data_IF_633731592565
#
_entry.id   IF_633731592565
#
_cell.length_a   1.000
_cell.length_b   1.000
_cell.length_c   1.000
_cell.angle_alpha   90.00
_cell.angle_beta   90.00
_cell.angle_gamma   90.00
#
_symmetry.space_group_name_H-M   'P 1'
#
loop_
_entity.id
_entity.type
_entity.pdbx_description
1 polymer ?
#
# COMPACT_ATOMS: atom_id res chain seq x y z
N UNK A 1 -11.28 -32.73 -15.85
CA UNK A 1 -12.35 -32.63 -14.60
C UNK A 1 -12.39 -31.33 -14.34
N UNK A 2 -12.97 -30.33 -14.15
CA UNK A 2 -13.29 -29.29 -13.65
C UNK A 2 -13.86 -28.70 -11.94
N UNK A 3 -13.28 -28.52 -11.71
CA UNK A 3 -13.70 -28.27 -10.09
C UNK A 3 -13.77 -26.93 -9.82
N UNK A 4 -15.19 -26.47 -9.90
CA UNK A 4 -16.08 -25.37 -9.12
C UNK A 4 -15.90 -24.74 -7.92
N UNK A 5 -15.55 -23.71 -7.57
CA UNK A 5 -15.36 -23.34 -6.22
C UNK A 5 -16.68 -23.26 -5.46
N UNK A 6 -16.80 -23.20 -4.16
CA UNK A 6 -17.41 -23.19 -2.75
C UNK A 6 -17.99 -22.25 -2.79
N UNK A 7 -19.08 -21.88 -2.89
CA UNK A 7 -19.91 -20.29 -2.51
C UNK A 7 -20.28 -20.78 -0.67
N UNK A 8 -19.17 -20.02 -0.08
CA UNK A 8 -19.44 -19.45 1.33
C UNK A 8 -20.19 -18.24 1.22
N UNK A 9 -21.20 -18.03 1.73
CA UNK A 9 -22.40 -17.01 2.17
C UNK A 9 -21.36 -16.27 3.17
N UNK A 10 -21.44 -14.75 3.11
CA UNK A 10 -20.49 -13.70 4.41
C UNK A 10 -21.50 -14.06 5.16
N UNK A 11 -20.99 -14.22 6.70
CA UNK A 11 -21.58 -14.07 8.06
C UNK A 11 -21.22 -12.50 8.53
N UNK A 12 -22.11 -11.59 8.61
CA UNK A 12 -22.28 -10.91 9.47
C UNK A 12 -21.97 -10.81 11.20
N UNK A 13 -20.83 -10.61 11.22
CA UNK A 13 -20.82 -10.19 12.94
C UNK A 13 -21.39 -8.89 13.51
N UNK A 14 -22.02 -9.14 14.51
CA UNK A 14 -22.38 -7.72 15.43
C UNK A 14 -21.58 -8.08 16.55
N UNK A 15 -20.93 -7.06 17.16
CA UNK A 15 -19.97 -6.41 18.32
C UNK A 15 -21.19 -5.83 19.06
N UNK A 16 -20.98 -6.79 20.30
CA UNK A 16 -21.80 -6.03 21.42
C UNK A 16 -20.77 -5.23 22.11
N UNK A 17 -20.98 -4.66 23.15
CA UNK A 17 -20.23 -3.64 23.60
C UNK A 17 -19.92 -3.83 25.08
N UNK A 18 -19.60 -5.26 25.26
CA UNK A 18 -19.95 -5.92 26.55
C UNK A 18 -17.42 -5.84 27.20
N UNK A 19 -17.60 -5.89 25.78
CA UNK A 19 -16.02 -6.23 25.91
C UNK A 19 -15.20 -5.53 26.45
N UNK A 20 -15.68 -4.50 27.07
CA UNK A 20 -15.10 -3.05 27.58
C UNK A 20 -15.01 -3.08 28.96
N UNK A 21 -15.02 -4.13 30.13
CA UNK A 21 -14.72 -4.33 31.62
C UNK A 21 -13.71 -4.47 32.12
N UNK A 22 -12.74 -3.46 33.02
CA UNK A 22 -11.95 -3.92 33.76
C UNK A 22 -10.59 -4.99 33.68
N UNK A 23 -9.41 -4.25 33.88
CA UNK A 23 -8.18 -4.50 35.13
C UNK A 23 -7.54 -3.47 34.91
N UNK A 24 -7.38 -2.87 36.11
CA UNK A 24 -6.82 -1.63 36.59
C UNK A 24 -5.37 -2.38 37.57
N UNK A 25 -4.48 -1.97 36.90
CA UNK A 25 -3.00 -2.81 37.75
C UNK A 25 -2.12 -1.24 38.47
N UNK A 26 -2.37 -2.01 39.48
CA UNK A 26 -1.60 -1.14 40.83
C UNK A 26 0.13 -1.39 40.32
N UNK A 27 1.02 -0.13 40.71
CA UNK A 27 2.26 -0.80 40.53
C UNK A 27 2.54 -1.40 42.13
N UNK A 28 3.60 -2.04 42.33
CA UNK A 28 3.78 -2.13 43.97
C UNK A 28 5.17 -1.39 43.91
N UNK A 29 5.70 -0.68 45.25
CA UNK A 29 6.86 -0.16 45.32
C UNK A 29 8.02 -1.36 45.98
N UNK A 30 9.18 -0.93 45.39
CA UNK A 30 10.51 -1.57 46.23
C UNK A 30 11.64 -0.46 45.64
N UNK A 31 12.34 -0.19 46.89
CA UNK A 31 13.31 0.73 46.76
C UNK A 31 14.53 0.33 47.20
N UNK A 32 15.93 0.60 46.54
CA UNK A 32 16.23 0.01 47.51
C UNK A 32 17.98 0.95 47.17
N UNK A 33 18.48 1.83 47.31
CA UNK A 33 19.47 3.00 47.60
C UNK A 33 20.76 1.80 47.43
N UNK A 34 22.13 2.55 47.03
CA UNK A 34 22.90 3.86 47.09
C UNK A 34 24.01 3.80 46.43
N UNK A 35 24.82 5.22 46.10
CA UNK A 35 25.23 5.31 45.94
C UNK A 35 26.84 5.05 44.95
N UNK A 36 27.54 6.01 44.14
CA UNK A 36 28.52 6.26 44.17
C UNK A 36 28.66 7.40 43.29
N UNK A 37 29.21 8.83 43.87
CA UNK A 37 29.74 10.00 43.18
C UNK A 37 31.39 9.59 42.17
N UNK A 38 31.14 10.03 41.50
CA UNK A 38 32.48 11.46 41.09
C UNK A 38 31.74 12.64 40.08
N UNK A 39 32.24 13.68 40.68
CA UNK A 39 31.78 14.88 39.65
C UNK A 39 33.29 15.12 39.29
N UNK A 40 32.85 15.61 37.81
CA UNK A 40 33.63 16.68 37.23
C UNK A 40 32.94 17.77 36.18
N UNK A 41 32.44 19.20 36.72
CA UNK A 41 33.26 20.30 35.65
C UNK A 41 31.88 20.84 35.01
N UNK A 42 30.91 21.51 35.67
CA UNK A 42 30.66 23.02 35.26
C UNK A 42 30.66 24.03 33.88
N UNK A 43 29.52 23.67 32.89
CA UNK A 43 28.98 24.59 32.04
C UNK A 43 27.51 25.01 32.41
N UNK A 44 27.73 25.93 33.10
CA UNK A 44 26.39 26.50 33.81
C UNK A 44 25.74 27.77 32.81
N UNK A 45 24.41 26.95 32.09
CA UNK A 45 23.44 27.74 31.75
C UNK A 45 22.34 26.10 31.74
N UNK A 46 22.12 26.27 33.36
CA UNK A 46 20.72 25.61 33.94
C UNK A 46 19.42 26.13 33.69
N UNK A 47 19.44 24.60 32.67
CA UNK A 47 17.57 25.44 32.77
C UNK A 47 17.00 25.89 33.95
N UNK A 48 16.82 26.70 33.82
CA UNK A 48 15.38 27.08 34.98
C UNK A 48 14.27 26.06 35.42
N UNK A 49 14.15 25.68 36.44
CA UNK A 49 13.10 24.93 37.40
C UNK A 49 11.41 25.00 36.52
N UNK A 50 11.32 24.85 35.85
CA UNK A 50 9.99 25.11 34.80
C UNK A 50 9.75 23.75 34.18
N UNK A 51 10.58 22.63 34.71
CA UNK A 51 10.98 21.26 33.92
C UNK A 51 9.45 20.62 33.53
N UNK A 52 8.35 20.26 34.59
CA UNK A 52 7.33 19.49 34.49
C UNK A 52 6.28 20.14 33.66
N UNK A 53 6.41 21.32 34.09
CA UNK A 53 5.03 22.11 33.40
C UNK A 53 5.18 22.38 32.11
N UNK A 54 6.67 23.08 31.44
CA UNK A 54 6.33 22.98 30.23
C UNK A 54 6.54 21.42 29.41
N UNK A 55 7.13 20.72 29.63
CA UNK A 55 6.78 18.89 29.56
C UNK A 55 5.75 18.74 28.92
N UNK A 56 4.99 19.15 30.05
CA UNK A 56 3.02 19.48 29.80
C UNK A 56 2.52 20.31 28.66
N UNK A 57 2.73 21.24 28.62
CA UNK A 57 2.77 22.47 27.54
C UNK A 57 3.15 22.05 26.05
N UNK A 58 4.50 21.08 26.50
CA UNK A 58 4.78 20.78 24.91
C UNK A 58 4.33 19.48 24.43
N UNK A 59 3.75 18.91 25.50
CA UNK A 59 2.97 16.92 24.90
C UNK A 59 1.57 17.85 24.54
N UNK A 60 0.86 19.01 24.95
CA UNK A 60 -0.60 19.57 24.81
C UNK A 60 -0.51 19.98 23.04
N UNK A 61 0.92 20.91 23.16
CA UNK A 61 1.07 21.93 22.02
C UNK A 61 1.69 20.50 20.46
N UNK A 62 2.38 19.60 21.08
CA UNK A 62 2.50 18.55 19.69
C UNK A 62 1.54 18.11 19.73
N UNK A 63 0.25 17.47 20.60
CA UNK A 63 -0.89 17.06 20.37
C UNK A 63 -1.92 17.56 19.16
N UNK A 64 -1.89 19.23 19.38
CA UNK A 64 -2.60 20.10 18.97
C UNK A 64 -2.27 19.91 17.35
N UNK A 65 -0.78 19.76 17.53
CA UNK A 65 -0.39 20.46 16.01
C UNK A 65 -0.64 18.65 15.44
N UNK A 66 -0.56 17.48 15.78
CA UNK A 66 -0.90 16.25 15.25
C UNK A 66 -2.53 16.22 14.86
N UNK A 67 -3.08 16.76 15.66
CA UNK A 67 -4.80 16.94 15.00
C UNK A 67 -4.61 18.29 13.54
N UNK A 68 -4.41 18.81 14.33
CA UNK A 68 -4.44 20.05 12.72
C UNK A 68 -4.02 19.34 11.60
N UNK A 69 -2.81 18.87 11.76
CA UNK A 69 -2.03 18.24 10.74
C UNK A 69 -3.02 17.04 9.76
N UNK A 70 -3.93 16.39 10.99
CA UNK A 70 -4.63 15.18 10.74
C UNK A 70 -5.93 15.86 9.82
N UNK A 71 -6.74 17.04 10.35
CA UNK A 71 -7.72 17.66 9.92
C UNK A 71 -7.27 18.33 8.47
N UNK A 72 -6.21 18.94 7.80
CA UNK A 72 -5.92 19.54 6.69
C UNK A 72 -5.92 17.91 5.78
N UNK A 73 -4.84 16.93 6.09
CA UNK A 73 -4.64 16.18 5.64
C UNK A 73 -6.30 15.72 5.00
N UNK A 74 -7.20 15.47 5.76
CA UNK A 74 -8.72 15.22 5.77
C UNK A 74 -9.25 16.53 4.73
N UNK A 75 -9.32 17.85 4.75
CA UNK A 75 -9.49 18.50 4.04
C UNK A 75 -9.23 18.39 2.43
N UNK A 76 -7.71 18.48 2.84
CA UNK A 76 -7.09 17.97 1.35
C UNK A 76 -7.51 16.72 0.65
N UNK A 77 -8.20 15.35 0.92
CA UNK A 77 -8.69 14.40 0.90
C UNK A 77 -10.00 14.59 0.14
N UNK A 78 -10.62 15.64 1.10
CA UNK A 78 -12.26 16.26 0.82
C UNK A 78 -12.45 16.59 -0.91
N UNK A 79 -11.43 17.57 -0.52
CA UNK A 79 -11.21 18.61 -2.01
C UNK A 79 -10.68 18.01 -3.06
N UNK A 80 -9.74 17.40 -3.29
CA UNK A 80 -9.05 16.32 -4.14
C UNK A 80 -10.42 15.31 -4.49
N UNK A 81 -11.22 14.94 -3.96
CA UNK A 81 -12.76 13.75 -4.06
C UNK A 81 -13.33 15.03 -5.06
N UNK A 82 -13.78 15.80 -4.33
CA UNK A 82 -14.80 17.15 -4.97
C UNK A 82 -14.41 17.60 -6.38
N UNK A 83 -13.26 17.93 -6.27
CA UNK A 83 -12.81 18.58 -7.81
C UNK A 83 -12.72 17.04 -9.01
N UNK A 84 -12.43 15.92 -8.62
CA UNK A 84 -12.53 14.66 -9.21
C UNK A 84 -13.88 14.32 -9.92
N UNK A 85 -14.97 15.00 -8.40
CA UNK A 85 -16.27 14.18 -8.90
C UNK A 85 -16.73 15.23 -9.74
N UNK A 86 -16.48 16.58 -9.71
CA UNK A 86 -16.39 17.73 -10.98
C UNK A 86 -16.07 17.66 -12.12
N UNK A 87 -15.27 16.99 -12.52
CA UNK A 87 -14.60 16.68 -13.42
C UNK A 87 -15.28 15.51 -14.22
N UNK A 88 -15.71 14.72 -13.36
CA UNK A 88 -16.40 13.65 -13.80
C UNK A 88 -17.90 13.78 -14.50
N UNK A 89 -18.05 14.87 -13.83
CA UNK A 89 -19.92 15.38 -13.92
C UNK A 89 -19.93 15.64 -15.13
N UNK A 90 -18.75 16.96 -15.33
CA UNK A 90 -18.79 17.62 -16.61
C UNK A 90 -18.26 16.65 -17.99
N UNK A 91 -17.61 15.46 -17.55
CA UNK A 91 -17.05 14.64 -18.99
C UNK A 91 -18.70 13.81 -19.27
N UNK A 92 -19.66 13.35 -18.20
CA UNK A 92 -20.82 12.99 -18.26
C UNK A 92 -21.98 14.06 -18.90
N UNK A 93 -21.99 15.10 -18.92
CA UNK A 93 -22.30 16.00 -19.50
C UNK A 93 -22.04 16.59 -20.70
N UNK A 94 -20.48 16.42 -21.16
CA UNK A 94 -20.17 16.22 -22.13
C UNK A 94 -20.65 15.50 -23.72
N UNK A 95 -20.09 14.45 -22.77
CA UNK A 95 -20.91 13.02 -23.67
C UNK A 95 -22.60 12.90 -23.57
N UNK A 96 -23.05 13.33 -22.98
CA UNK A 96 -24.86 13.49 -22.63
C UNK A 96 -24.86 14.46 -24.62
N UNK A 97 -24.45 15.67 -24.03
CA UNK A 97 -24.89 16.58 -25.05
C UNK A 97 -24.04 16.21 -26.38
N UNK A 98 -23.10 15.39 -26.59
CA UNK A 98 -22.56 14.88 -27.56
C UNK A 98 -23.46 13.70 -28.45
N UNK A 99 -24.08 12.80 -27.33
CA UNK A 99 -25.19 11.87 -28.03
C UNK A 99 -26.09 12.47 -28.14
N UNK A 100 -27.09 13.73 -27.56
CA UNK A 100 -28.03 14.54 -27.95
C UNK A 100 -27.79 15.43 -29.56
N UNK A 101 -26.49 15.67 -29.76
CA UNK A 101 -26.12 16.30 -31.05
C UNK A 101 -26.18 15.26 -31.73
N UNK A 102 -25.59 14.03 -31.60
CA UNK A 102 -25.87 12.65 -32.70
C UNK A 102 -27.05 12.73 -32.98
N UNK A 103 -28.28 12.29 -32.13
CA UNK A 103 -29.20 11.96 -32.23
C UNK A 103 -30.15 12.97 -33.21
N UNK A 104 -29.69 14.56 -32.93
CA UNK A 104 -30.35 15.63 -33.78
C UNK A 104 -29.87 16.14 -35.15
N UNK A 105 -28.73 15.32 -35.36
CA UNK A 105 -28.15 15.68 -36.76
C UNK A 105 -28.19 14.42 -37.40
N UNK A 106 -29.48 13.75 -38.48
CA UNK A 106 -29.13 12.68 -38.79
C UNK A 106 -27.57 12.59 -39.66
N UNK A 107 -26.71 11.65 -39.52
CA UNK A 107 -25.81 11.65 -40.26
C UNK A 107 -26.52 10.87 -41.53
N UNK A 108 -26.97 12.03 -42.40
CA UNK A 108 -27.09 11.14 -44.26
C UNK A 108 -25.92 11.31 -44.38
N UNK A 109 -25.15 9.60 -44.27
CA UNK A 109 -24.15 9.26 -45.23
C UNK A 109 -24.41 9.61 -46.65
N UNK A 110 -23.17 10.28 -46.69
CA UNK A 110 -23.44 10.25 -48.70
C UNK A 110 -23.55 9.26 -48.81
N UNK A 111 -24.13 9.30 -49.97
CA UNK A 111 -25.00 8.31 -50.64
C UNK A 111 -24.12 7.49 -51.68
N UNK A 112 -22.84 8.34 -51.54
CA UNK A 112 -21.79 8.07 -52.51
C UNK A 112 -20.82 8.11 -52.11
N UNK A 113 -20.06 6.55 -51.98
CA UNK A 113 -18.32 6.66 -51.38
C UNK A 113 -17.50 7.26 -52.80
N UNK A 114 -16.65 8.18 -51.98
CA UNK A 114 -16.05 9.05 -53.09
C UNK A 114 -15.37 7.63 -53.97
N UNK A 115 -15.28 7.41 -55.42
CA UNK A 115 -14.63 6.65 -56.51
C UNK A 115 -13.02 6.50 -56.39
N UNK A 116 -12.82 7.63 -55.72
CA UNK A 116 -11.17 7.65 -55.55
C UNK A 116 -10.71 7.25 -54.48
N UNK A 117 -11.15 6.67 -53.56
CA UNK A 117 -10.43 5.50 -52.25
C UNK A 117 -9.69 4.32 -52.96
N UNK A 118 -10.00 3.50 -54.25
CA UNK A 118 -9.19 3.05 -54.76
C UNK A 118 -7.89 4.04 -54.90
N UNK A 119 -8.12 5.06 -55.44
CA UNK A 119 -6.87 6.01 -55.49
C UNK A 119 -5.80 6.39 -54.59
N UNK A 120 -6.72 6.54 -53.33
CA UNK A 120 -6.03 7.45 -52.07
C UNK A 120 -5.11 6.76 -51.44
N UNK A 121 -6.08 4.76 -51.56
CA UNK A 121 -4.93 3.51 -50.75
C UNK A 121 -4.00 2.88 -51.72
N UNK A 122 -4.23 3.57 -53.40
CA UNK A 122 -2.68 3.06 -53.97
C UNK A 122 -1.48 3.91 -53.79
N UNK A 123 -2.16 5.35 -53.38
CA UNK A 123 -1.07 6.25 -53.71
C UNK A 123 -0.48 6.25 -52.03
N UNK A 124 -0.97 5.97 -51.07
CA UNK A 124 -0.35 5.52 -49.41
C UNK A 124 0.72 4.63 -50.22
N UNK A 125 0.34 3.53 -50.62
CA UNK A 125 1.06 2.52 -50.78
C UNK A 125 2.41 3.10 -51.86
N UNK A 126 2.82 4.15 -52.61
CA UNK A 126 3.62 4.00 -53.30
C UNK A 126 4.34 5.29 -53.25
N UNK A 127 3.82 6.25 -52.20
CA UNK A 127 4.29 7.56 -52.40
C UNK A 127 3.74 8.07 -51.32
N UNK A 128 3.95 7.68 -49.64
CA UNK A 128 4.71 8.68 -49.08
C UNK A 128 5.73 7.49 -47.58
N UNK A 129 7.22 8.00 -47.58
CA UNK A 129 6.87 8.34 -46.25
C UNK A 129 6.51 8.65 -45.04
N UNK A 130 5.30 8.67 -44.97
CA UNK A 130 4.18 9.55 -44.04
C UNK A 130 4.85 8.32 -42.57
N UNK A 131 5.45 8.67 -41.55
CA UNK A 131 5.21 8.49 -40.79
C UNK A 131 3.90 8.26 -40.03
N UNK A 132 3.95 6.87 -40.04
CA UNK A 132 2.20 6.26 -39.29
C UNK A 132 2.89 7.08 -37.62
N UNK A 133 1.41 7.80 -37.47
CA UNK A 133 1.42 7.88 -35.85
C UNK A 133 1.55 6.76 -35.08
N UNK A 134 2.88 6.51 -34.67
CA UNK A 134 2.46 4.52 -33.87
C UNK A 134 0.92 5.25 -33.00
N UNK A 135 0.24 3.94 -33.21
CA UNK A 135 -0.94 4.26 -32.15
C UNK A 135 -0.72 4.26 -30.80
N UNK A 136 -0.85 5.35 -29.81
CA UNK A 136 -0.19 5.16 -28.22
C UNK A 136 -1.20 3.58 -27.47
N UNK A 137 -1.26 2.97 -28.59
CA UNK A 137 -2.05 1.53 -27.59
C UNK A 137 -0.62 0.90 -27.82
N UNK A 138 -1.00 0.60 -26.08
CA UNK A 138 0.05 -0.10 -25.54
C UNK A 138 0.03 -1.99 -26.66
N UNK A 139 0.97 -2.46 -27.21
CA UNK A 139 -0.09 -3.76 -27.73
C UNK A 139 1.47 -4.32 -26.02
N UNK A 140 0.13 -5.16 -25.87
CA UNK A 140 0.29 -5.78 -24.56
C UNK A 140 0.35 -7.24 -24.71
N UNK A 141 0.96 -7.98 -25.73
CA UNK A 141 0.93 -8.76 -26.03
C UNK A 141 2.34 -9.98 -25.87
N UNK A 142 3.13 -9.16 -26.46
CA UNK A 142 5.01 -10.14 -26.60
C UNK A 142 6.00 -9.58 -25.61
N UNK A 143 5.95 -8.56 -25.24
CA UNK A 143 7.22 -7.63 -24.34
C UNK A 143 6.93 -8.16 -23.40
N UNK A 144 5.32 -8.47 -22.76
CA UNK A 144 5.52 -8.32 -21.32
C UNK A 144 5.15 -9.20 -20.26
N UNK A 145 5.58 -10.52 -21.05
CA UNK A 145 5.86 -11.90 -20.14
C UNK A 145 6.86 -12.16 -19.89
N UNK A 146 8.30 -11.68 -20.25
CA UNK A 146 9.92 -12.01 -19.83
C UNK A 146 9.58 -10.27 -18.59
N UNK A 147 9.25 -9.53 -19.20
CA UNK A 147 9.03 -8.51 -17.91
C UNK A 147 8.24 -8.75 -16.64
N UNK A 148 7.11 -9.32 -16.52
CA UNK A 148 6.24 -9.90 -15.63
C UNK A 148 7.25 -10.52 -14.51
N UNK A 149 7.80 -11.70 -14.75
CA UNK A 149 8.48 -12.42 -14.01
C UNK A 149 9.65 -11.53 -13.24
N UNK A 150 10.03 -11.07 -14.11
CA UNK A 150 11.22 -9.78 -13.46
C UNK A 150 10.49 -9.04 -12.88
N UNK A 151 9.04 -8.25 -12.92
CA UNK A 151 8.62 -7.23 -12.24
C UNK A 151 8.33 -7.91 -10.88
N UNK A 152 7.58 -8.82 -10.67
CA UNK A 152 7.30 -9.62 -9.68
C UNK A 152 8.35 -10.16 -8.40
N UNK A 153 9.51 -10.73 -9.43
CA UNK A 153 10.73 -10.94 -8.44
C UNK A 153 11.22 -9.64 -7.85
N UNK A 154 11.16 -8.38 -8.70
CA UNK A 154 11.65 -6.98 -7.94
C UNK A 154 11.03 -6.56 -6.51
N UNK A 155 9.47 -6.57 -7.26
CA UNK A 155 8.44 -6.29 -6.05
C UNK A 155 8.51 -7.48 -5.23
N UNK A 156 9.06 -8.73 -5.57
CA UNK A 156 9.37 -9.65 -3.85
C UNK A 156 10.33 -9.18 -3.38
N UNK A 157 11.43 -8.98 -3.42
CA UNK A 157 12.83 -8.37 -3.23
C UNK A 157 12.55 -7.16 -2.38
N UNK A 158 11.58 -5.79 -3.21
CA UNK A 158 11.23 -4.66 -2.29
C UNK A 158 10.52 -5.16 -1.29
N UNK A 159 9.36 -6.12 -1.48
CA UNK A 159 8.68 -6.57 -0.46
C UNK A 159 9.26 -6.97 1.30
N UNK A 160 10.54 -7.98 0.95
CA UNK A 160 11.58 -8.53 1.66
C UNK A 160 12.66 -7.98 2.39
N UNK A 161 12.97 -6.46 1.50
CA UNK A 161 13.66 -4.92 2.61
C UNK A 161 13.02 -4.12 2.84
N UNK A 162 11.81 -4.34 3.11
CA UNK A 162 10.59 -3.54 4.02
C UNK A 162 10.22 -4.49 5.01
N UNK A 163 10.19 -5.33 5.00
CA UNK A 163 10.04 -6.55 6.69
C UNK A 163 11.05 -6.90 7.18
N UNK A 164 12.43 -6.64 6.46
CA UNK A 164 13.45 -6.83 7.24
C UNK A 164 13.53 -5.85 8.80
N UNK A 165 13.20 -6.29 10.11
CA UNK A 165 13.14 -5.50 11.15
C UNK A 165 15.09 -5.07 11.94
N UNK A 166 15.72 -5.81 11.13
CA UNK A 166 16.99 -5.71 11.48
C UNK A 166 17.78 -4.82 10.27
N UNK A 167 18.81 -4.02 10.38
CA UNK A 167 19.35 -3.17 9.28
C UNK A 167 20.96 -2.88 9.88
N UNK A 168 22.14 -3.48 9.07
CA UNK A 168 23.02 -2.71 9.56
C UNK A 168 23.59 -1.80 9.15
N UNK A 169 23.89 -1.00 10.07
CA UNK A 169 24.39 0.49 10.17
C UNK A 169 25.95 0.27 10.73
N UNK A 170 26.68 0.11 9.41
CA UNK A 170 28.50 0.33 9.57
C UNK A 170 28.72 -1.14 10.42
N UNK A 171 29.67 -0.94 11.89
CA UNK A 171 29.73 -1.94 12.76
C UNK A 171 29.06 -2.37 13.47
N UNK A 172 27.44 -1.85 13.56
CA UNK A 172 26.40 -2.06 14.40
C UNK A 172 25.54 -2.75 13.78
N UNK A 173 24.49 -3.59 14.46
CA UNK A 173 23.31 -4.06 13.98
C UNK A 173 21.99 -3.66 14.85
N UNK A 174 21.16 -2.57 13.83
CA UNK A 174 20.22 -1.91 14.76
C UNK A 174 18.83 -2.80 14.38
N UNK A 175 18.08 -3.63 15.63
CA UNK A 175 16.73 -4.18 15.15
C UNK A 175 15.98 -4.20 15.89
N UNK A 176 14.70 -4.23 15.63
CA UNK A 176 13.27 -3.51 16.11
C UNK A 176 13.01 -4.24 17.13
N UNK A 177 12.55 -4.31 18.47
CA UNK A 177 11.85 -4.99 19.54
C UNK A 177 10.74 -5.50 18.80
N UNK A 178 10.27 -6.84 18.39
CA UNK A 178 8.75 -7.29 18.16
C UNK A 178 8.38 -7.43 18.91
N UNK A 179 7.08 -6.68 19.88
CA UNK A 179 6.08 -7.29 20.50
C UNK A 179 5.50 -8.60 20.50
N UNK A 180 5.64 -9.90 20.56
CA UNK A 180 5.31 -10.93 19.99
C UNK A 180 3.52 -10.67 20.66
N UNK A 181 3.04 -10.69 20.25
CA UNK A 181 1.36 -10.53 20.66
C UNK A 181 0.91 -12.30 21.78
N UNK A 182 1.12 -11.84 22.90
CA UNK A 182 0.81 -12.98 23.82
C UNK A 182 -0.28 -13.74 23.43
N UNK A 183 -1.54 -13.16 22.42
CA UNK A 183 -2.16 -14.49 22.05
C UNK A 183 -1.75 -15.19 20.86
N UNK A 184 -0.81 -15.20 20.38
CA UNK A 184 -0.40 -16.04 19.29
C UNK A 184 0.84 -16.86 20.13
N UNK A 185 0.93 -17.95 19.52
CA UNK A 185 1.85 -19.61 20.01
C UNK A 185 3.10 -18.81 18.88
N UNK A 186 4.24 -18.90 19.23
CA UNK A 186 5.53 -18.62 18.13
C UNK A 186 5.56 -19.65 16.87
N UNK A 187 5.84 -19.39 16.06
CA UNK A 187 6.05 -19.74 14.77
C UNK A 187 6.84 -21.64 15.03
N UNK A 188 6.67 -22.43 14.12
CA UNK A 188 7.13 -23.87 14.65
C UNK A 188 8.68 -23.84 14.06
N UNK A 189 9.82 -24.31 14.48
CA UNK A 189 11.14 -24.23 13.86
C UNK A 189 10.93 -25.48 12.40
N UNK A 190 11.28 -24.30 11.28
CA UNK A 190 11.80 -25.06 10.33
C UNK A 190 12.46 -26.29 9.73
N UNK A 191 13.82 -26.26 10.93
CA UNK A 191 14.61 -27.35 10.39
C UNK A 191 13.54 -28.46 11.57
N UNK A 192 13.46 -28.66 12.83
CA UNK A 192 12.96 -29.57 13.64
C UNK A 192 11.46 -29.97 12.53
N UNK A 193 10.49 -29.20 11.84
CA UNK A 193 9.81 -29.83 11.00
C UNK A 193 10.19 -30.36 10.15
N UNK A 194 11.04 -30.04 9.46
CA UNK A 194 11.58 -30.22 8.32
C UNK A 194 12.10 -31.41 8.16
N UNK A 195 13.16 -32.00 9.71
CA UNK A 195 13.77 -33.08 9.72
C UNK A 195 12.70 -34.45 10.19
N UNK A 196 11.64 -33.72 11.12
CA UNK A 196 10.73 -35.11 11.45
C UNK A 196 10.09 -35.13 9.99
N UNK A 197 9.64 -34.52 9.23
CA UNK A 197 9.25 -34.90 7.65
C UNK A 197 9.83 -35.49 6.67
N UNK A 198 11.18 -35.06 6.59
CA UNK A 198 12.13 -35.78 5.81
C UNK A 198 12.28 -37.19 6.49
N UNK A 199 11.98 -37.89 7.94
CA UNK A 199 12.62 -38.92 8.81
C UNK A 199 11.34 -40.09 7.92
N UNK A 200 9.86 -39.30 8.32
CA UNK A 200 8.68 -39.89 7.79
C UNK A 200 8.33 -40.18 6.39
N UNK A 201 9.21 -39.23 5.30
CA UNK A 201 8.78 -39.36 3.97
C UNK A 201 10.01 -39.64 3.38
N UNK A 202 11.00 -40.76 4.23
CA UNK A 202 12.20 -41.15 3.53
C UNK A 202 11.96 -41.95 2.79
N UNK A 203 13.07 -42.32 1.54
CA UNK A 203 12.75 -43.23 0.18
C UNK A 203 12.38 -44.71 0.94
N UNK A 204 13.32 -45.23 2.18
CA UNK A 204 13.53 -46.19 2.59
C UNK A 204 12.40 -46.85 3.16
N UNK A 205 11.06 -46.02 3.03
CA UNK A 205 9.64 -46.33 3.63
C UNK A 205 9.02 -46.49 2.01
N UNK A 206 8.34 -47.11 1.94
CA UNK A 206 7.83 -47.14 0.67
C UNK A 206 6.31 -47.09 0.87
N UNK A 207 6.07 -45.74 0.92
CA UNK A 207 4.42 -45.41 0.82
C UNK A 207 4.12 -45.13 -0.16
N UNK A 208 2.52 -45.90 0.05
CA UNK A 208 1.71 -45.67 -1.18
C UNK A 208 1.48 -44.80 -1.60
#
# INVERSE_FOLDING_TARGET
>A
MVVTRSQSQPIRKKFTDDDFIDEEIVPREEAEEEESEEEEESDDDAPEEESTSRAKEDALVKEKQRQEEEADLERQRKERRRALDLRNKQQQEEKKKKKINLKKQPIELPEFLPDDIESIMKQQESDVVVSVPQSKHIRLDEDAKADRKAILEEKLRQLKQKKKTAVKKGPVFVQVQANSNKKIVPKSESKIVKNRDKWLHRKSINRK
#
